data_IF_084836043161
#
_entry.id   IF_084836043161
#
_cell.length_a   1.000
_cell.length_b   1.000
_cell.length_c   1.000
_cell.angle_alpha   90.00
_cell.angle_beta   90.00
_cell.angle_gamma   90.00
#
_symmetry.space_group_name_H-M   'P 1'
#
loop_
_entity.id
_entity.type
_entity.pdbx_description
1 polymer ?
#
# COMPACT_ATOMS: atom_id res chain seq x y z
N UNK A 1 -2.22 21.16 -11.16
CA UNK A 1 -1.54 20.13 -10.00
C UNK A 1 -2.86 19.02 -9.73
N UNK A 2 -2.77 17.61 -10.44
CA UNK A 2 -4.20 16.86 -9.76
C UNK A 2 -4.03 16.95 -8.16
N UNK A 3 -5.34 16.43 -7.48
CA UNK A 3 -5.80 16.62 -6.43
C UNK A 3 -5.11 15.15 -5.81
N UNK A 4 -4.65 15.71 -4.47
CA UNK A 4 -4.09 13.96 -4.08
C UNK A 4 -5.77 13.44 -3.27
N UNK A 5 -5.75 12.48 -3.67
CA UNK A 5 -6.95 11.37 -3.08
C UNK A 5 -6.67 11.01 -1.61
N UNK A 6 -7.70 11.50 -0.77
CA UNK A 6 -7.60 11.05 0.60
C UNK A 6 -7.45 10.09 0.78
N UNK A 7 -6.90 9.74 1.78
CA UNK A 7 -6.85 8.07 1.95
C UNK A 7 -7.38 7.88 3.56
N UNK A 8 -8.26 6.48 3.40
CA UNK A 8 -9.30 6.65 4.40
C UNK A 8 -8.63 6.21 5.81
N UNK A 9 -9.28 7.17 6.88
CA UNK A 9 -8.87 7.13 8.00
C UNK A 9 -8.78 6.20 9.10
N UNK A 10 -9.76 5.58 8.89
CA UNK A 10 -10.13 3.93 9.16
C UNK A 10 -8.85 2.93 9.11
N UNK A 11 -7.91 2.91 8.28
CA UNK A 11 -6.63 1.94 8.15
C UNK A 11 -5.96 2.55 8.42
N UNK A 12 -4.68 1.83 9.20
CA UNK A 12 -3.60 2.17 9.45
C UNK A 12 -2.48 1.07 8.78
N UNK A 13 -0.88 1.76 8.84
CA UNK A 13 0.10 1.12 8.09
C UNK A 13 0.28 -0.65 8.96
N UNK A 14 -0.28 -0.24 10.46
CA UNK A 14 -0.22 -1.56 11.04
C UNK A 14 -0.83 -2.95 11.35
N UNK A 15 -2.47 -2.66 11.29
CA UNK A 15 -3.09 -3.25 10.91
C UNK A 15 -3.30 -4.02 8.97
N UNK A 16 -2.91 -3.36 8.45
CA UNK A 16 -2.52 -3.92 6.76
C UNK A 16 -1.31 -4.64 7.21
N UNK A 17 0.07 -4.67 7.71
CA UNK A 17 0.88 -5.32 7.98
C UNK A 17 0.51 -6.44 8.51
N UNK A 18 -0.28 -6.64 9.91
CA UNK A 18 -0.94 -8.01 10.28
C UNK A 18 -1.87 -8.85 9.12
N UNK A 19 -2.61 -7.52 8.71
CA UNK A 19 -3.64 -8.50 7.54
C UNK A 19 -2.33 -9.45 6.62
N UNK A 20 -1.66 -8.89 6.29
CA UNK A 20 -0.46 -9.07 5.03
C UNK A 20 -0.06 -10.61 5.45
N UNK A 21 0.48 -10.56 7.25
CA UNK A 21 0.63 -12.16 7.57
C UNK A 21 -0.29 -13.10 7.59
N UNK A 22 -1.41 -12.44 7.83
CA UNK A 22 -2.78 -13.50 7.86
C UNK A 22 -3.44 -13.88 6.60
N UNK A 23 -2.50 -13.34 5.06
CA UNK A 23 -3.47 -13.37 3.67
C UNK A 23 -2.20 -15.06 3.14
N UNK A 24 -3.27 -15.75 3.17
CA UNK A 24 -2.66 -17.32 2.16
C UNK A 24 -1.88 -16.89 0.91
N UNK A 25 -2.16 -15.49 0.21
CA UNK A 25 -1.61 -15.45 -0.78
C UNK A 25 -1.15 -14.60 -0.99
N UNK A 26 0.21 -14.40 -1.35
CA UNK A 26 1.24 -13.66 -1.64
C UNK A 26 1.07 -12.36 -2.62
N UNK A 27 0.37 -12.81 -3.74
CA UNK A 27 -0.24 -11.39 -4.27
C UNK A 27 -0.55 -10.13 -3.04
N UNK A 28 -1.84 -10.69 -2.49
CA UNK A 28 -2.32 -9.89 -1.74
C UNK A 28 -1.35 -9.40 -0.67
N UNK A 29 -0.42 -10.52 0.21
CA UNK A 29 0.15 -9.43 1.19
C UNK A 29 1.03 -8.49 0.48
N UNK A 30 1.80 -8.76 -0.66
CA UNK A 30 2.41 -7.72 -1.30
C UNK A 30 1.66 -6.45 -1.27
N UNK A 31 0.29 -6.33 -2.14
CA UNK A 31 -0.49 -5.24 -2.13
C UNK A 31 -1.10 -4.41 -0.61
N UNK A 32 -1.25 -5.52 0.08
CA UNK A 32 -1.45 -4.90 1.89
C UNK A 32 0.20 -4.31 2.13
N UNK A 33 1.21 -4.80 2.02
CA UNK A 33 2.36 -4.05 2.43
C UNK A 33 2.84 -2.62 1.57
N UNK A 34 2.06 -2.85 0.19
CA UNK A 34 2.76 -1.70 -0.48
C UNK A 34 1.35 -0.62 -0.09
N UNK A 35 0.21 -0.56 0.31
CA UNK A 35 -0.70 -0.21 0.98
C UNK A 35 -0.66 0.97 2.28
N UNK A 36 -0.03 -0.51 3.62
CA UNK A 36 0.74 -0.19 4.61
C UNK A 36 1.75 1.11 4.28
N UNK A 37 2.79 1.04 3.28
CA UNK A 37 3.98 2.22 3.09
C UNK A 37 2.97 3.27 3.05
N UNK A 38 2.03 3.34 2.16
CA UNK A 38 1.61 4.57 1.98
C UNK A 38 0.85 5.68 2.84
N UNK A 39 0.17 4.79 3.64
CA UNK A 39 -0.56 4.67 5.33
C UNK A 39 0.83 5.55 6.17
N UNK A 40 1.68 4.93 6.05
CA UNK A 40 2.50 5.51 6.82
C UNK A 40 3.51 7.01 6.36
N UNK A 41 3.07 7.26 4.97
CA UNK A 41 3.46 8.52 4.45
C UNK A 41 4.64 7.93 3.67
N UNK A 42 5.10 6.63 3.59
CA UNK A 42 6.17 6.11 2.52
C UNK A 42 5.87 6.50 0.93
N UNK A 43 6.50 6.61 0.08
CA UNK A 43 6.46 7.31 -1.42
C UNK A 43 5.92 5.96 -2.08
N UNK A 44 5.10 6.84 -3.12
CA UNK A 44 4.22 5.95 -4.41
C UNK A 44 5.54 4.71 -4.97
N UNK A 45 6.51 5.63 -4.86
CA UNK A 45 7.83 4.58 -5.55
C UNK A 45 8.26 3.13 -4.66
N UNK A 46 8.54 3.57 -3.35
CA UNK A 46 8.17 2.46 -2.41
C UNK A 46 7.31 1.37 -2.55
N UNK A 47 5.60 2.11 -2.38
CA UNK A 47 4.78 0.69 -2.56
C UNK A 47 4.90 0.34 -3.36
N UNK A 48 5.52 0.77 -5.01
CA UNK A 48 5.49 -0.09 -5.78
C UNK A 48 6.58 -0.72 -6.32
N UNK A 49 7.56 -0.90 -5.29
CA UNK A 49 8.54 -1.66 -5.32
C UNK A 49 8.33 -2.62 -4.54
N UNK A 50 7.21 -2.73 -3.37
CA UNK A 50 6.87 -3.64 -2.26
C UNK A 50 5.65 -4.72 -2.98
N UNK A 51 4.46 -4.01 -3.72
CA UNK A 51 3.89 -4.35 -4.49
C UNK A 51 4.60 -5.40 -5.35
N UNK A 52 5.59 -4.91 -6.31
CA UNK A 52 6.42 -5.79 -7.32
C UNK A 52 5.39 -5.59 -8.35
N UNK A 53 4.94 -4.01 -8.86
CA UNK A 53 4.12 -3.22 -9.38
C UNK A 53 4.86 -2.33 -10.30
N UNK A 54 4.29 -1.34 -11.25
CA UNK A 54 5.16 -0.50 -12.07
C UNK A 54 4.42 0.46 -11.52
N UNK A 55 5.06 1.79 -11.21
CA UNK A 55 4.89 3.06 -10.37
C UNK A 55 3.49 3.40 -10.71
N UNK A 56 3.27 2.99 -12.15
CA UNK A 56 1.51 3.66 -12.76
C UNK A 56 0.62 3.04 -12.82
N UNK A 57 0.84 1.93 -12.09
CA UNK A 57 0.04 0.72 -10.74
C UNK A 57 -0.26 1.71 -9.35
N UNK A 58 0.05 2.11 -8.80
CA UNK A 58 0.05 2.77 -7.61
C UNK A 58 -0.19 4.22 -8.16
N UNK A 59 -1.40 4.37 -8.53
CA UNK A 59 -2.21 6.06 -8.58
C UNK A 59 -2.59 6.50 -7.56
N UNK A 60 -2.55 7.55 -7.00
CA UNK A 60 -3.31 8.09 -6.19
C UNK A 60 -4.87 8.05 -6.82
#
# INVERSE_FOLDING_TARGET
>A
MGKAIGLREDFDGAALRRLSRMTRSANQARRLLALAEIYDGGSRSAAARIGGVGLQIVRD
#
